data_IF_192613156888
#
_entry.id   IF_192613156888
#
_cell.length_a   1.000
_cell.length_b   1.000
_cell.length_c   1.000
_cell.angle_alpha   90.00
_cell.angle_beta   90.00
_cell.angle_gamma   90.00
#
_symmetry.space_group_name_H-M   'P 1'
#
loop_
_entity.id
_entity.type
_entity.pdbx_description
1 polymer ?
#
# COMPACT_ATOMS: atom_id res chain seq x y z
N UNK A 1 -2.71 -1.24 2.00
CA UNK A 1 -4.10 -1.11 0.85
C UNK A 1 -4.84 -0.25 1.17
N UNK A 2 -5.27 0.42 1.84
CA UNK A 2 -6.52 1.39 2.09
C UNK A 2 -5.49 2.42 2.22
N UNK A 3 -4.67 3.12 2.59
CA UNK A 3 -3.99 4.53 2.54
C UNK A 3 -3.66 4.49 1.18
N UNK A 4 -3.24 3.24 0.06
CA UNK A 4 -2.99 3.84 -1.40
C UNK A 4 -4.60 3.96 -1.92
N UNK A 5 -5.78 3.54 -1.72
CA UNK A 5 -6.84 3.79 -2.54
C UNK A 5 -7.29 5.40 -1.42
N UNK A 6 -7.33 5.53 -0.18
CA UNK A 6 -7.46 6.80 0.54
C UNK A 6 -7.27 8.10 0.11
N UNK A 7 -5.55 7.67 -0.72
CA UNK A 7 -4.98 8.51 -1.32
C UNK A 7 -4.75 8.98 -2.72
N UNK A 8 -6.32 8.32 -3.23
CA UNK A 8 -5.99 8.46 -4.78
C UNK A 8 -5.14 8.06 -5.61
N UNK A 9 -4.14 7.03 -4.99
CA UNK A 9 -2.99 6.76 -5.81
C UNK A 9 -3.17 6.18 -7.40
N UNK A 10 -2.57 6.49 -8.10
CA UNK A 10 -2.70 5.40 -10.00
C UNK A 10 -2.30 4.36 -10.11
N UNK A 11 -1.14 3.63 -8.86
CA UNK A 11 -0.58 2.32 -8.90
C UNK A 11 -0.05 1.61 -7.86
N UNK A 12 -0.45 0.56 -7.57
CA UNK A 12 0.34 -0.09 -6.44
C UNK A 12 0.73 -1.17 -6.68
N UNK A 13 0.85 -2.27 -5.87
CA UNK A 13 2.08 -3.40 -5.87
C UNK A 13 2.38 -4.10 -4.68
N UNK A 14 2.74 -5.11 -5.06
CA UNK A 14 4.27 -6.12 -4.58
C UNK A 14 5.47 -5.58 -4.28
N UNK A 15 6.42 -5.78 -3.49
CA UNK A 15 7.40 -5.50 -3.40
C UNK A 15 7.97 -7.20 -2.28
N UNK A 16 9.18 -7.37 -3.23
CA UNK A 16 10.07 -8.46 -2.39
C UNK A 16 11.35 -8.03 -1.53
N UNK A 17 11.51 -7.76 -0.69
CA UNK A 17 12.47 -7.53 0.32
C UNK A 17 12.96 -8.14 1.04
N UNK A 18 14.33 -7.66 1.10
CA UNK A 18 15.37 -8.41 2.19
C UNK A 18 14.77 -7.65 3.55
N UNK A 19 14.44 -8.76 4.02
CA UNK A 19 14.22 -7.90 5.86
C UNK A 19 15.75 -7.06 6.45
N UNK A 20 16.12 -6.53 6.99
CA UNK A 20 16.69 -5.82 8.08
C UNK A 20 15.90 -5.41 9.67
N UNK A 21 16.37 -4.73 10.33
CA UNK A 21 15.73 -4.62 12.20
C UNK A 21 14.73 -3.46 11.88
N UNK A 22 14.83 -2.85 11.10
CA UNK A 22 13.54 -1.42 10.98
C UNK A 22 12.59 -2.07 10.06
N UNK A 23 11.71 -1.14 10.20
CA UNK A 23 10.32 -1.44 10.00
C UNK A 23 10.06 -1.09 8.09
N UNK A 24 10.71 -2.25 7.48
CA UNK A 24 9.82 -2.29 6.07
C UNK A 24 11.19 -1.26 5.39
N UNK A 25 12.30 -1.57 6.04
CA UNK A 25 13.58 -0.33 5.16
C UNK A 25 14.02 -1.24 4.27
N UNK A 26 14.21 -2.63 4.31
CA UNK A 26 15.06 -3.29 3.65
C UNK A 26 15.12 -3.12 2.14
N UNK A 27 16.21 -3.43 1.68
CA UNK A 27 16.60 -3.44 0.54
C UNK A 27 15.84 -4.29 -0.71
N UNK A 28 15.48 -3.70 -1.91
CA UNK A 28 14.54 -4.45 -2.74
C UNK A 28 14.71 -5.40 -3.52
N UNK A 29 14.64 -6.46 -3.55
CA UNK A 29 14.82 -7.57 -4.73
C UNK A 29 13.99 -7.54 -6.43
N UNK A 30 12.94 -7.54 -5.80
CA UNK A 30 12.13 -7.40 -7.09
C UNK A 30 10.25 -6.64 -6.60
N UNK A 31 10.47 -5.11 -7.58
CA UNK A 31 8.74 -4.67 -7.34
C UNK A 31 7.82 -5.46 -8.79
N UNK A 32 6.43 -5.43 -8.49
CA UNK A 32 5.37 -5.47 -9.23
C UNK A 32 4.10 -4.76 -9.46
N UNK A 33 3.61 -3.93 -10.39
CA UNK A 33 2.71 -3.42 -10.01
C UNK A 33 1.45 -3.60 -10.57
N UNK A 34 0.66 -3.46 -10.39
CA UNK A 34 -1.14 -2.87 -10.61
C UNK A 34 -1.10 -1.59 -10.88
N UNK A 35 -2.35 -1.21 -12.00
CA UNK A 35 -2.74 0.11 -12.01
C UNK A 35 -4.35 0.05 -10.79
N UNK A 36 -4.43 1.54 -10.16
CA UNK A 36 -5.40 1.41 -9.44
C UNK A 36 -6.37 2.20 -10.43
N UNK A 37 -7.98 1.76 -10.41
CA UNK A 37 -8.78 2.89 -11.00
C UNK A 37 -9.33 3.61 -10.34
N UNK A 38 -10.15 4.71 -10.81
CA UNK A 38 -11.09 5.21 -9.53
C UNK A 38 -12.04 4.29 -9.02
N UNK A 39 -12.45 3.25 -9.50
CA UNK A 39 -13.84 3.01 -9.23
C UNK A 39 -13.52 1.56 -8.33
N UNK A 40 -11.80 1.68 -8.06
CA UNK A 40 -11.43 0.04 -7.39
C UNK A 40 -11.99 0.18 -5.76
N UNK A 41 -12.07 -0.89 -4.87
CA UNK A 41 -12.45 -1.00 -4.01
C UNK A 41 -11.33 -1.67 -3.18
N UNK A 42 -11.42 -1.66 -2.02
CA UNK A 42 -9.96 -2.55 -1.36
C UNK A 42 -9.95 -3.65 -1.69
N UNK A 43 -11.46 -4.77 -1.62
CA UNK A 43 -11.55 -6.05 -2.63
C UNK A 43 -10.80 -6.13 -3.94
N UNK A 44 -10.81 -5.61 -4.64
CA UNK A 44 -10.15 -4.77 -6.14
C UNK A 44 -8.82 -5.17 -6.12
N UNK A 45 -8.13 -3.98 -5.21
CA UNK A 45 -7.01 -3.65 -5.07
C UNK A 45 -6.14 -5.75 -4.15
N UNK A 46 -6.92 -6.09 -3.66
CA UNK A 46 -6.47 -7.16 -2.15
C UNK A 46 -6.17 -8.03 -3.63
N UNK A 47 -7.41 -8.42 -4.47
CA UNK A 47 -7.24 -9.45 -5.65
C UNK A 47 -6.32 -9.00 -6.54
N UNK A 48 -6.17 -7.86 -7.08
CA UNK A 48 -4.83 -7.39 -7.91
C UNK A 48 -3.73 -8.17 -7.14
N UNK A 49 -3.18 -7.51 -5.85
CA UNK A 49 -2.16 -8.05 -5.16
C UNK A 49 -2.06 -9.38 -4.76
N UNK A 50 -2.90 -10.31 -4.54
CA UNK A 50 -3.05 -11.73 -4.89
C UNK A 50 -2.83 -12.11 -6.24
N UNK A 51 -3.37 -12.00 -6.72
CA UNK A 51 -2.80 -12.49 -8.93
C UNK A 51 -1.31 -11.85 -8.90
N UNK A 52 -0.61 -10.30 -8.64
CA UNK A 52 0.51 -10.49 -8.47
C UNK A 52 1.18 -11.80 -7.80
N UNK A 53 1.50 -11.82 -6.63
CA UNK A 53 1.70 -12.35 -5.47
C UNK A 53 1.69 -14.14 -5.93
N UNK A 54 0.72 -14.31 -6.19
CA UNK A 54 0.66 -15.89 -7.42
C UNK A 54 1.60 -16.27 -8.38
N UNK A 55 1.45 -15.13 -9.37
CA UNK A 55 2.03 -15.14 -10.56
C UNK A 55 4.10 -15.03 -9.96
N UNK A 56 4.30 -14.57 -9.29
CA UNK A 56 5.51 -14.13 -9.36
C UNK A 56 6.36 -14.59 -7.96
N UNK A 57 5.45 -15.14 -6.78
CA UNK A 57 6.21 -15.54 -5.83
C UNK A 57 6.72 -16.83 -5.85
N UNK A 58 6.36 -17.82 -6.32
CA UNK A 58 7.17 -19.13 -6.84
C UNK A 58 8.45 -19.13 -7.46
N UNK A 59 8.26 -18.20 -8.79
CA UNK A 59 9.56 -17.73 -9.36
C UNK A 59 10.81 -17.27 -9.00
N UNK A 60 10.17 -15.98 -8.10
CA UNK A 60 10.90 -15.62 -7.12
C UNK A 60 11.66 -16.34 -6.14
N UNK A 61 11.14 -17.46 -5.57
CA UNK A 61 11.98 -18.12 -4.67
C UNK A 61 12.81 -19.24 -5.12
N UNK A 62 12.84 -19.30 -6.30
CA UNK A 62 13.58 -20.03 -7.45
C UNK A 62 14.90 -19.50 -7.73
N UNK A 63 14.89 -18.41 -7.74
CA UNK A 63 16.17 -17.48 -8.06
C UNK A 63 16.48 -16.62 -6.95
N UNK A 64 16.26 -16.41 -5.69
CA UNK A 64 16.52 -15.85 -4.75
C UNK A 64 17.54 -16.79 -3.87
N UNK A 65 18.98 -16.06 -3.72
CA UNK A 65 20.29 -15.99 -3.67
C UNK A 65 20.90 -16.36 -4.32
N UNK A 66 20.76 -16.26 -5.58
CA UNK A 66 21.59 -16.22 -7.13
C UNK A 66 22.26 -14.95 -7.39
N UNK A 67 22.73 -14.39 -6.99
CA UNK A 67 23.48 -12.98 -7.21
C UNK A 67 22.50 -11.72 -7.49
N UNK A 68 21.18 -12.03 -6.70
CA UNK A 68 20.49 -11.26 -6.77
C UNK A 68 21.01 -9.73 -6.93
N UNK A 69 20.62 -8.63 -7.37
CA UNK A 69 21.20 -7.05 -7.37
C UNK A 69 19.84 -6.79 -6.60
N UNK A 70 20.59 -6.52 -5.53
CA UNK A 70 19.56 -5.65 -4.42
C UNK A 70 19.48 -4.26 -4.62
N UNK A 71 18.43 -3.72 -4.64
CA UNK A 71 17.78 -2.02 -4.88
C UNK A 71 17.99 -1.34 -3.48
N UNK A 72 18.38 -0.82 -2.86
CA UNK A 72 18.10 -0.01 -1.56
C UNK A 72 17.29 1.13 -1.93
N UNK A 73 16.34 1.30 -1.01
CA UNK A 73 15.12 2.10 -0.96
C UNK A 73 15.54 3.77 -0.44
N UNK A 74 14.83 4.69 -1.37
CA UNK A 74 14.99 5.69 -0.44
C UNK A 74 14.64 6.59 0.35
N UNK A 75 14.98 6.66 1.48
CA UNK A 75 13.86 7.15 2.77
C UNK A 75 13.13 8.22 2.20
N UNK A 76 14.24 9.56 1.43
CA UNK A 76 13.12 10.58 1.11
C UNK A 76 12.02 10.13 0.32
N UNK A 77 11.67 9.06 -0.28
CA UNK A 77 10.67 8.47 -0.79
C UNK A 77 9.90 7.89 -0.28
N UNK A 78 9.77 7.75 0.71
CA UNK A 78 9.44 6.77 1.62
C UNK A 78 7.79 7.31 2.08
N UNK A 79 7.25 6.52 2.55
CA UNK A 79 5.64 7.21 3.42
C UNK A 79 5.30 6.28 4.37
N UNK A 80 4.32 6.61 5.40
CA UNK A 80 3.88 5.51 6.45
C UNK A 80 2.27 5.14 6.09
N UNK A 81 1.91 3.87 6.19
CA UNK A 81 0.89 3.86 5.65
C UNK A 81 0.01 3.04 7.63
N UNK A 82 -0.20 4.07 8.45
CA UNK A 82 -0.16 3.46 10.20
C UNK A 82 -1.45 2.84 10.12
N UNK A 83 -1.67 2.26 10.77
CA UNK A 83 -3.22 1.35 11.29
C UNK A 83 -4.62 2.00 10.98
N UNK A 84 -5.20 2.32 10.43
CA UNK A 84 -6.78 2.86 10.66
C UNK A 84 -7.27 2.74 11.98
N UNK A 85 -7.77 4.05 12.57
CA UNK A 85 -8.17 4.10 13.87
C UNK A 85 -9.32 4.64 13.95
N UNK A 86 -10.03 4.90 14.82
CA UNK A 86 -11.98 4.94 14.77
C UNK A 86 -11.73 6.51 14.36
N UNK A 87 -10.90 7.22 14.85
CA UNK A 87 -10.68 8.85 13.98
C UNK A 87 -10.98 9.22 12.81
N UNK A 88 -10.17 7.62 11.55
CA UNK A 88 -10.51 7.68 10.24
C UNK A 88 -11.75 7.87 9.77
N UNK A 89 -12.55 7.00 10.44
CA UNK A 89 -14.03 6.22 9.80
C UNK A 89 -14.90 8.21 10.70
N UNK A 90 -14.92 9.36 10.82
CA UNK A 90 -15.20 10.00 11.69
C UNK A 90 -15.71 11.00 10.22
N UNK A 91 -16.85 10.96 9.18
CA UNK A 91 -17.39 11.36 8.48
C UNK A 91 -17.26 13.13 8.96
N UNK A 92 -16.19 14.02 8.34
CA UNK A 92 -16.63 15.54 8.72
C UNK A 92 -17.90 16.44 8.14
N UNK A 93 -18.91 15.56 7.08
CA UNK A 93 -20.02 16.32 7.12
C UNK A 93 -21.30 16.39 8.06
N UNK A 94 -21.24 15.19 8.56
CA UNK A 94 -21.43 15.49 10.29
C UNK A 94 -21.79 16.23 10.80
N UNK A 95 -20.17 16.57 11.29
CA UNK A 95 -19.88 18.11 12.35
C UNK A 95 -20.80 19.08 10.92
N UNK A 96 -20.13 19.41 9.89
CA UNK A 96 -20.87 20.47 9.31
C UNK A 96 -22.19 20.81 9.73
N UNK A 97 -23.35 19.50 9.54
CA UNK A 97 -24.89 19.59 9.90
C UNK A 97 -24.81 19.61 11.58
N UNK A 98 -24.06 19.28 12.24
CA UNK A 98 -24.09 19.67 13.55
C UNK A 98 -24.32 21.02 14.27
N UNK A 99 -23.26 21.93 13.60
CA UNK A 99 -22.78 22.96 14.00
C UNK A 99 -23.45 24.13 12.99
N UNK A 100 -24.51 23.97 12.01
CA UNK A 100 -25.83 24.68 11.46
C UNK A 100 -27.46 24.33 12.33
N UNK A 101 -27.19 23.23 12.67
CA UNK A 101 -28.19 23.05 13.64
C UNK A 101 -28.09 23.75 15.29
N UNK A 102 -26.99 24.01 15.57
CA UNK A 102 -26.41 24.55 16.82
C UNK A 102 -26.64 26.82 16.36
N UNK A 103 -26.81 27.22 15.28
CA UNK A 103 -26.64 28.29 15.37
C UNK A 103 -28.43 28.73 15.15
N UNK A 104 -28.97 28.11 15.16
CA UNK A 104 -30.69 28.42 14.70
C UNK A 104 -31.16 28.13 16.08
#
# INVERSE_FOLDING_TARGET
MEHAILSGDKKSGITFMKMTEGLDEGPIFETHQCNLNADDQLTDLENKLFNLSKKNLIPFLKTVGEKNKLINQKDRDATFAPKLVKSFYKLDGIKKLQTKLSEK
#
